data_IF_409978307219
#
_entry.id   IF_409978307219
#
_cell.length_a   1.000
_cell.length_b   1.000
_cell.length_c   1.000
_cell.angle_alpha   90.00
_cell.angle_beta   90.00
_cell.angle_gamma   90.00
#
_symmetry.space_group_name_H-M   'P 1'
#
loop_
_entity.id
_entity.type
_entity.pdbx_description
1 polymer ?
#
# COMPACT_ATOMS: atom_id res chain seq x y z
N UNK A 1 19.03 13.66 52.47
CA UNK A 1 19.78 13.70 51.11
C UNK A 1 18.83 12.63 49.92
N UNK A 2 18.17 13.48 49.19
CA UNK A 2 17.08 13.08 48.56
C UNK A 2 17.60 11.78 46.83
N UNK A 3 16.50 11.02 46.74
CA UNK A 3 16.32 10.48 46.21
C UNK A 3 16.72 11.05 44.09
N UNK A 4 17.72 10.51 43.72
CA UNK A 4 17.20 11.26 41.93
C UNK A 4 16.58 10.59 41.34
N UNK A 5 15.95 11.33 41.11
CA UNK A 5 14.75 11.69 39.67
C UNK A 5 15.15 11.87 38.47
N UNK A 6 14.60 11.23 37.22
CA UNK A 6 14.10 11.73 36.42
C UNK A 6 14.83 12.27 34.87
N UNK A 7 15.62 10.76 34.68
CA UNK A 7 16.51 11.61 33.33
C UNK A 7 16.36 10.57 32.43
N UNK A 8 15.82 9.24 32.61
CA UNK A 8 15.63 7.91 31.81
C UNK A 8 14.07 8.23 30.95
N UNK A 9 14.06 9.17 30.68
CA UNK A 9 12.47 9.11 29.61
C UNK A 9 12.42 10.18 28.45
N UNK A 10 13.47 9.81 27.80
CA UNK A 10 13.85 11.08 26.14
C UNK A 10 14.87 10.30 25.54
N UNK A 11 14.99 8.96 25.47
CA UNK A 11 15.33 8.18 24.30
C UNK A 11 13.99 7.94 23.63
N UNK A 12 13.86 8.45 22.31
CA UNK A 12 12.16 8.59 21.67
C UNK A 12 12.48 6.87 20.92
N UNK A 13 13.87 6.02 20.95
CA UNK A 13 14.27 5.42 20.45
C UNK A 13 13.85 3.68 20.83
N UNK A 14 13.24 3.45 22.08
CA UNK A 14 12.73 2.25 22.89
C UNK A 14 11.17 1.87 23.00
N UNK A 15 10.84 2.32 22.35
CA UNK A 15 9.06 3.06 22.47
C UNK A 15 8.40 1.88 21.28
N UNK A 16 9.05 1.08 20.18
CA UNK A 16 8.32 0.69 19.51
C UNK A 16 8.34 -1.07 19.99
N UNK A 17 7.22 -1.43 20.59
CA UNK A 17 7.05 -2.92 20.45
C UNK A 17 6.31 -3.27 19.14
N UNK A 18 6.79 -3.47 18.41
CA UNK A 18 6.31 -4.14 17.10
C UNK A 18 7.82 -4.24 16.13
N UNK A 19 8.89 -5.28 16.47
CA UNK A 19 9.59 -6.14 15.44
C UNK A 19 8.97 -6.52 15.06
N UNK A 20 8.07 -6.53 14.15
CA UNK A 20 7.51 -7.17 13.21
C UNK A 20 8.05 -6.24 11.89
N UNK A 21 9.35 -5.68 12.02
CA UNK A 21 9.41 -5.35 10.78
C UNK A 21 9.85 -6.48 9.37
N UNK A 22 8.54 -7.04 8.77
CA UNK A 22 8.60 -7.51 7.77
C UNK A 22 10.58 -7.58 7.09
N UNK A 23 11.51 -8.37 7.23
CA UNK A 23 12.36 -8.27 7.28
C UNK A 23 12.62 -8.96 5.41
N UNK A 24 11.51 -9.28 4.85
CA UNK A 24 11.77 -9.48 3.49
C UNK A 24 10.42 -8.81 2.54
N UNK A 25 10.00 -7.17 3.47
CA UNK A 25 9.22 -6.80 2.35
C UNK A 25 10.19 -5.99 1.31
N UNK A 26 10.38 -6.48 0.46
CA UNK A 26 10.63 -6.49 -1.05
C UNK A 26 10.24 -4.95 -1.79
N UNK A 27 10.35 -3.87 -0.94
CA UNK A 27 10.27 -2.24 -1.09
C UNK A 27 9.96 -1.73 -2.28
N UNK A 28 9.35 -1.53 -3.20
CA UNK A 28 9.01 -0.99 -4.46
C UNK A 28 8.91 0.02 -4.10
N UNK A 29 9.73 0.96 -4.64
CA UNK A 29 9.70 2.49 -4.59
C UNK A 29 11.16 3.38 -5.72
N UNK A 30 10.32 3.92 -5.53
CA UNK A 30 11.67 4.93 -6.14
C UNK A 30 11.90 6.00 -5.35
N UNK A 31 11.36 6.41 -4.31
CA UNK A 31 11.49 7.33 -3.21
C UNK A 31 12.85 7.18 -2.67
N UNK A 32 13.88 7.95 -1.85
CA UNK A 32 15.45 8.17 -1.65
C UNK A 32 15.16 7.72 -0.34
N UNK A 33 14.14 7.07 0.49
CA UNK A 33 14.14 6.53 1.37
C UNK A 33 13.08 6.26 1.87
N UNK A 34 13.17 4.69 2.72
CA UNK A 34 12.25 3.57 2.76
C UNK A 34 10.98 4.06 4.24
N UNK A 35 11.54 5.03 4.95
CA UNK A 35 10.84 5.77 6.27
C UNK A 35 9.88 6.74 5.49
N UNK A 36 10.33 7.22 3.98
CA UNK A 36 9.29 8.44 3.60
C UNK A 36 8.06 7.81 3.13
N UNK A 37 8.58 6.54 2.58
CA UNK A 37 7.27 5.73 1.74
C UNK A 37 6.38 4.97 2.73
N UNK A 38 7.14 4.19 3.91
CA UNK A 38 6.07 4.17 4.99
C UNK A 38 5.28 4.78 5.34
N UNK A 39 6.19 6.48 5.56
CA UNK A 39 5.00 7.46 6.23
C UNK A 39 4.10 7.48 5.16
N UNK A 40 3.89 7.59 3.59
CA UNK A 40 3.46 8.05 2.69
C UNK A 40 1.81 6.77 2.82
N UNK A 41 2.68 5.27 2.77
CA UNK A 41 1.44 4.18 2.89
C UNK A 41 0.55 4.53 4.63
N UNK A 42 1.05 4.76 5.40
CA UNK A 42 0.29 4.61 6.77
C UNK A 42 -0.09 5.77 6.71
N UNK A 43 -0.43 6.99 6.48
CA UNK A 43 -0.91 8.35 6.68
C UNK A 43 -2.06 8.86 5.45
N UNK A 44 -1.47 8.30 4.22
CA UNK A 44 -2.30 8.32 3.02
C UNK A 44 -2.90 7.30 2.19
N UNK A 45 -2.19 5.89 2.01
CA UNK A 45 -2.36 5.20 1.19
C UNK A 45 -3.22 3.62 1.99
N UNK A 46 -3.05 3.39 3.37
CA UNK A 46 -3.42 2.28 3.94
C UNK A 46 -5.01 2.56 4.28
N UNK A 47 -4.96 4.24 4.82
CA UNK A 47 -6.40 4.24 5.54
C UNK A 47 -7.60 4.55 4.07
N UNK A 48 -7.01 4.88 3.22
CA UNK A 48 -7.86 4.71 2.00
C UNK A 48 -8.16 3.65 0.97
N UNK A 49 -7.22 2.19 1.30
CA UNK A 49 -7.75 1.13 0.60
C UNK A 49 -8.79 0.12 0.79
N UNK A 50 -9.43 -0.02 -0.38
CA UNK A 50 -10.64 -0.64 -0.05
C UNK A 50 -10.25 -1.89 0.51
N UNK A 51 -11.14 -2.36 1.23
CA UNK A 51 -11.03 -3.23 2.15
C UNK A 51 -10.62 -4.85 1.13
N UNK A 52 -11.18 -5.08 0.04
CA UNK A 52 -11.48 -5.89 -0.96
C UNK A 52 -9.87 -5.96 -1.52
N UNK A 53 -9.22 -4.87 -1.50
CA UNK A 53 -7.83 -4.49 -2.37
C UNK A 53 -6.42 -4.81 -1.16
N UNK A 54 -7.18 -4.55 0.07
CA UNK A 54 -6.27 -5.16 1.23
C UNK A 54 -6.15 -6.66 1.30
N UNK A 55 -6.95 -7.45 1.28
CA UNK A 55 -7.50 -9.05 1.05
C UNK A 55 -6.85 -9.43 0.24
N UNK A 56 -7.09 -8.98 -1.19
CA UNK A 56 -6.37 -8.78 -2.64
C UNK A 56 -4.79 -9.14 -1.98
N UNK A 57 -4.35 -8.15 -1.62
CA UNK A 57 -2.67 -7.61 -1.63
C UNK A 57 -2.60 -9.22 -0.30
N UNK A 58 -2.94 -9.22 0.37
CA UNK A 58 -2.30 -10.06 0.97
C UNK A 58 -2.74 -11.62 0.94
N UNK A 59 -3.82 -12.00 0.29
CA UNK A 59 -3.88 -13.30 -0.46
C UNK A 59 -2.91 -13.33 -1.45
N UNK A 60 -2.50 -12.94 -2.50
CA UNK A 60 -1.22 -12.81 -3.37
C UNK A 60 -0.21 -12.90 -2.67
N UNK A 61 0.24 -12.15 -1.19
CA UNK A 61 1.56 -12.52 -0.43
C UNK A 61 1.37 -13.63 -0.04
N UNK A 62 0.43 -14.36 0.81
CA UNK A 62 0.86 -15.39 1.03
C UNK A 62 0.51 -16.66 -0.22
N UNK A 63 0.50 -16.38 -1.07
CA UNK A 63 -0.20 -17.42 -2.45
C UNK A 63 1.64 -17.20 -3.09
N UNK A 64 2.00 -16.19 -3.36
CA UNK A 64 3.12 -15.93 -4.02
C UNK A 64 4.57 -15.70 -3.61
N UNK A 65 4.62 -15.55 -2.16
CA UNK A 65 5.85 -15.12 -1.19
C UNK A 65 6.34 -13.88 -1.55
N UNK A 66 7.97 -13.68 -2.87
CA UNK A 66 8.25 -12.64 -2.88
C UNK A 66 7.59 -11.81 -4.30
N UNK A 67 6.95 -13.29 -5.12
CA UNK A 67 6.43 -12.65 -6.42
C UNK A 67 5.40 -11.68 -6.50
N UNK A 68 4.68 -11.56 -5.20
CA UNK A 68 3.94 -10.69 -4.49
C UNK A 68 4.20 -8.74 -5.21
N UNK A 69 5.24 -8.88 -4.94
CA UNK A 69 6.39 -7.42 -5.51
C UNK A 69 6.15 -7.00 -6.83
N UNK A 70 5.35 -8.31 -7.85
CA UNK A 70 5.14 -7.85 -9.14
C UNK A 70 3.60 -6.85 -8.91
N UNK A 71 2.88 -7.27 -7.76
CA UNK A 71 1.80 -5.99 -7.81
C UNK A 71 2.18 -4.86 -7.58
N UNK A 72 1.12 -4.11 -7.91
CA UNK A 72 1.27 -2.55 -7.87
C UNK A 72 1.38 -1.87 -6.30
N UNK A 73 1.60 -1.69 -5.86
CA UNK A 73 1.61 -0.58 -4.36
C UNK A 73 0.46 -0.33 -4.28
N UNK A 74 -0.39 0.08 -2.95
CA UNK A 74 -1.19 0.55 -3.15
C UNK A 74 -1.41 2.08 -3.03
N UNK A 75 -0.69 2.90 -2.82
CA UNK A 75 -0.12 4.40 -3.53
C UNK A 75 0.18 4.22 -5.05
N UNK A 76 0.19 3.47 -6.00
CA UNK A 76 0.21 3.49 -7.52
C UNK A 76 -1.69 3.38 -7.34
N UNK A 77 -2.04 2.42 -6.70
CA UNK A 77 -3.49 2.13 -7.11
C UNK A 77 -4.47 3.47 -6.15
N UNK A 78 -4.12 3.85 -5.56
CA UNK A 78 -4.76 5.27 -5.34
C UNK A 78 -4.85 6.15 -6.28
N UNK A 79 -3.60 6.37 -7.39
CA UNK A 79 -3.10 7.32 -7.94
C UNK A 79 -3.64 6.90 -9.56
N UNK A 80 -3.69 5.62 -9.23
CA UNK A 80 -4.76 5.49 -10.98
C UNK A 80 -6.02 5.25 -10.42
N UNK A 81 -7.06 4.82 -9.23
CA UNK A 81 -7.98 5.42 -9.00
C UNK A 81 -8.34 6.95 -9.23
N UNK A 82 -7.56 7.80 -9.21
CA UNK A 82 -7.98 9.31 -9.00
C UNK A 82 -8.01 9.59 -10.57
N UNK A 83 -6.90 9.39 -11.36
CA UNK A 83 -6.42 9.46 -12.40
C UNK A 83 -7.54 9.08 -13.45
N UNK A 84 -8.20 7.82 -13.31
CA UNK A 84 -9.99 7.03 -13.77
C UNK A 84 -10.92 8.18 -13.68
N UNK A 85 -10.88 8.31 -12.28
CA UNK A 85 -12.14 9.57 -11.89
C UNK A 85 -12.03 11.20 -12.52
N UNK A 86 -10.89 11.36 -12.41
CA UNK A 86 -10.58 12.86 -13.78
C UNK A 86 -11.03 12.68 -14.87
N UNK A 87 -10.34 11.40 -15.47
CA UNK A 87 -10.82 11.35 -16.96
C UNK A 87 -12.24 10.65 -16.80
N UNK A 88 -12.73 10.59 -16.37
CA UNK A 88 -14.19 9.64 -16.72
C UNK A 88 -14.13 9.07 -17.30
N UNK A 89 -13.26 8.13 -16.96
CA UNK A 89 -13.14 7.13 -17.64
C UNK A 89 -14.34 5.85 -17.33
N UNK A 90 -14.69 5.15 -18.73
CA UNK A 90 -15.48 4.10 -19.12
C UNK A 90 -15.32 3.10 -19.50
N UNK A 91 -14.07 2.74 -20.46
CA UNK A 91 -13.69 1.76 -20.88
C UNK A 91 -12.42 1.80 -21.05
N UNK A 92 -11.50 0.73 -20.07
CA UNK A 92 -10.15 0.58 -19.83
C UNK A 92 -9.71 -0.69 -20.50
N UNK A 93 -8.23 -0.62 -20.91
CA UNK A 93 -7.57 -2.36 -21.34
C UNK A 93 -6.16 -2.13 -19.97
N UNK A 94 -6.44 -3.51 -19.73
CA UNK A 94 -5.04 -3.37 -18.69
C UNK A 94 -4.62 -4.77 -19.36
N UNK A 95 -3.34 -4.60 -19.39
CA UNK A 95 -2.14 -5.59 -20.29
C UNK A 95 -1.06 -5.82 -19.01
N UNK A 96 -1.42 -7.10 -18.55
CA UNK A 96 -0.76 -7.88 -17.44
C UNK A 96 -1.58 -7.52 -16.21
N UNK A 97 -2.31 -8.61 -16.09
CA UNK A 97 -3.20 -8.48 -15.02
C UNK A 97 -2.59 -8.58 -13.69
N UNK A 98 -1.61 -10.36 -13.67
CA UNK A 98 -0.79 -10.49 -12.52
C UNK A 98 -2.17 -11.64 -11.40
N UNK A 99 -2.00 -10.72 -10.32
CA UNK A 99 -3.03 -11.28 -9.15
C UNK A 99 -4.62 -10.24 -9.60
N UNK A 100 -4.48 -9.38 -9.89
CA UNK A 100 -5.65 -8.21 -10.94
C UNK A 100 -6.21 -7.07 -9.11
N UNK A 101 -4.59 -6.22 -8.56
CA UNK A 101 -4.70 -5.61 -7.51
C UNK A 101 -4.96 -4.19 -8.84
N UNK A 102 -4.16 -3.86 -9.59
CA UNK A 102 -4.33 -3.10 -10.58
C UNK A 102 -6.22 -2.93 -11.38
N UNK A 103 -6.07 -4.39 -11.55
CA UNK A 103 -8.07 -4.16 -12.20
C UNK A 103 -8.86 -4.04 -11.44
N UNK A 104 -8.82 -4.70 -10.29
CA UNK A 104 -9.62 -4.86 -9.31
C UNK A 104 -9.81 -2.96 -9.11
N UNK A 105 -8.53 -2.41 -8.57
CA UNK A 105 -8.43 -0.80 -8.26
C UNK A 105 -9.30 -0.12 -9.58
N UNK A 106 -9.19 -0.34 -11.00
CA UNK A 106 -9.74 0.42 -12.03
C UNK A 106 -11.34 0.23 -11.79
N UNK A 107 -11.44 -1.31 -11.79
CA UNK A 107 -13.30 -1.32 -11.76
C UNK A 107 -13.88 -0.94 -10.50
N UNK A 108 -13.11 -0.40 -9.45
CA UNK A 108 -13.89 -0.24 -8.42
C UNK A 108 -13.49 1.75 -8.43
N UNK A 109 -12.94 1.93 -9.59
CA UNK A 109 -13.02 3.58 -9.65
C UNK A 109 -13.24 3.87 -11.07
N UNK A 110 -13.97 3.04 -12.00
CA UNK A 110 -15.56 2.71 -12.62
C UNK A 110 -16.45 3.12 -12.59
N UNK A 111 -17.66 3.94 -13.35
CA UNK A 111 -18.87 3.79 -12.96
C UNK A 111 -19.33 2.27 -12.56
N UNK A 112 -20.60 2.73 -12.66
CA UNK A 112 -21.12 1.15 -12.52
C UNK A 112 -21.46 0.72 -14.13
N UNK A 113 -21.45 0.91 -15.14
CA UNK A 113 -21.51 0.95 -16.75
C UNK A 113 -20.26 0.53 -17.14
N UNK A 114 -19.20 0.42 -16.07
CA UNK A 114 -17.95 0.36 -16.50
C UNK A 114 -17.34 -0.61 -17.53
N UNK A 115 -16.69 -0.44 -18.20
CA UNK A 115 -16.12 -1.94 -18.66
C UNK A 115 -14.25 -2.07 -18.97
N UNK A 116 -14.01 -3.17 -18.30
CA UNK A 116 -12.14 -3.27 -18.22
C UNK A 116 -11.94 -4.74 -19.07
N UNK A 117 -10.93 -4.33 -20.43
CA UNK A 117 -10.82 -5.20 -21.14
C UNK A 117 -9.22 -5.64 -20.50
N UNK A 118 -9.24 -7.44 -20.77
CA UNK A 118 -7.78 -8.09 -20.35
C UNK A 118 -7.40 -8.47 -21.54
#
# INVERSE_FOLDING_TARGET
MAPQSLWIDRCFCCWLPNAWIMEDTIVKTVLKSEVLQKYILDTTAYPREHEQLKELREASFNKYGPRARLNVPPDEGLLLSLLLKIMNAKKTLEIGVFTGYSLLTTALALPDDGQVFI
#
